data_IF_901232307173
#
_entry.id   IF_901232307173
#
_cell.length_a   1.000
_cell.length_b   1.000
_cell.length_c   1.000
_cell.angle_alpha   90.00
_cell.angle_beta   90.00
_cell.angle_gamma   90.00
#
_symmetry.space_group_name_H-M   'P 1'
#
loop_
_entity.id
_entity.type
_entity.pdbx_description
1 polymer ?
#
# COMPACT_ATOMS: atom_id res chain seq x y z
N UNK A 1 34.76 43.15 -47.09
CA UNK A 1 34.03 42.74 -45.77
C UNK A 1 32.87 41.35 -45.85
N UNK A 2 33.68 40.34 -44.86
CA UNK A 2 32.72 39.20 -45.11
C UNK A 2 32.04 39.01 -43.57
N UNK A 3 30.90 39.16 -43.89
CA UNK A 3 29.74 39.11 -42.73
C UNK A 3 29.34 37.38 -42.49
N UNK A 4 29.93 37.18 -41.65
CA UNK A 4 29.66 35.83 -41.11
C UNK A 4 28.03 35.60 -40.01
N UNK A 5 26.88 34.98 -40.79
CA UNK A 5 25.66 34.98 -39.81
C UNK A 5 26.18 33.47 -39.15
N UNK A 6 25.99 33.68 -37.81
CA UNK A 6 25.82 32.59 -37.05
C UNK A 6 24.41 32.17 -36.39
N UNK A 7 23.69 31.02 -37.12
CA UNK A 7 22.83 30.73 -36.76
C UNK A 7 22.77 30.22 -35.07
N UNK A 8 22.25 30.57 -34.11
CA UNK A 8 22.01 30.10 -33.07
C UNK A 8 20.91 29.28 -33.12
N UNK A 9 20.94 27.67 -33.36
CA UNK A 9 19.86 26.86 -33.13
C UNK A 9 19.49 26.54 -31.61
N UNK A 10 18.69 27.24 -30.73
CA UNK A 10 17.87 26.50 -29.72
C UNK A 10 17.70 24.85 -29.83
N UNK A 11 18.18 24.14 -29.44
CA UNK A 11 17.69 23.02 -29.09
C UNK A 11 16.91 22.91 -27.56
N UNK A 12 15.70 23.01 -27.90
CA UNK A 12 14.65 22.67 -26.63
C UNK A 12 14.79 21.17 -26.23
N UNK A 13 15.57 21.76 -25.14
CA UNK A 13 15.41 20.18 -24.06
C UNK A 13 13.98 19.93 -23.47
N UNK A 14 13.72 18.42 -24.66
CA UNK A 14 12.24 18.12 -23.36
C UNK A 14 12.64 17.24 -22.08
N UNK A 15 12.42 17.96 -21.30
CA UNK A 15 12.62 17.46 -19.94
C UNK A 15 11.79 16.27 -19.95
N UNK A 16 12.38 14.69 -19.74
CA UNK A 16 11.80 13.66 -19.36
C UNK A 16 11.83 13.69 -18.10
N UNK A 17 10.08 13.35 -17.92
CA UNK A 17 9.74 13.37 -16.32
C UNK A 17 10.38 11.96 -16.20
N UNK A 18 11.50 11.72 -15.84
CA UNK A 18 12.07 10.10 -15.16
C UNK A 18 10.73 10.19 -13.71
N UNK A 19 9.62 8.95 -14.42
CA UNK A 19 8.74 8.39 -13.47
C UNK A 19 9.84 7.59 -12.58
N UNK A 20 10.37 7.60 -11.86
CA UNK A 20 10.90 7.54 -10.42
C UNK A 20 9.72 6.34 -10.04
N UNK A 21 9.74 4.75 -10.31
CA UNK A 21 8.58 3.88 -9.72
C UNK A 21 9.28 3.71 -8.63
N UNK A 22 8.84 4.04 -7.77
CA UNK A 22 8.77 4.05 -6.23
C UNK A 22 8.93 2.46 -6.15
N UNK A 23 10.21 2.31 -5.68
CA UNK A 23 11.06 0.64 -5.04
C UNK A 23 10.29 0.49 -4.44
N UNK A 24 9.25 -0.97 -4.85
CA UNK A 24 9.16 -1.87 -3.99
C UNK A 24 9.71 -2.42 -2.44
N UNK A 25 9.24 -2.22 -1.34
CA UNK A 25 9.32 -2.70 0.04
C UNK A 25 8.86 -3.77 -0.09
N UNK A 26 9.79 -4.75 1.17
CA UNK A 26 9.13 -5.78 2.01
C UNK A 26 9.18 -5.47 3.70
N UNK A 27 7.78 -6.85 3.93
CA UNK A 27 7.49 -6.91 5.64
C UNK A 27 6.95 -7.65 5.67
N UNK A 28 7.39 -8.40 6.87
CA UNK A 28 6.62 -9.58 7.17
C UNK A 28 5.63 -9.74 8.12
N UNK A 29 4.45 -9.90 8.59
CA UNK A 29 3.66 -9.17 9.53
C UNK A 29 3.19 -10.82 10.30
N UNK A 30 3.37 -10.93 11.09
CA UNK A 30 2.98 -11.98 12.03
C UNK A 30 1.34 -12.51 12.54
N UNK A 31 1.03 -14.03 12.17
CA UNK A 31 -0.32 -14.19 12.78
C UNK A 31 -0.70 -13.34 14.27
N UNK A 32 -1.72 -12.51 13.88
CA UNK A 32 -2.47 -11.39 14.99
C UNK A 32 -3.09 -13.20 16.40
N UNK A 33 -3.70 -13.79 15.48
CA UNK A 33 -4.45 -14.83 16.25
C UNK A 33 -3.25 -15.72 17.24
N UNK A 34 -1.78 -15.87 16.30
CA UNK A 34 -1.32 -17.13 16.78
C UNK A 34 -0.55 -16.25 18.30
N UNK A 35 0.28 -15.45 17.82
CA UNK A 35 1.55 -14.33 18.82
C UNK A 35 0.62 -13.59 19.99
N UNK A 36 -0.52 -13.03 19.36
CA UNK A 36 -1.47 -11.97 20.22
C UNK A 36 -0.28 -10.81 20.34
N UNK A 37 0.05 -10.22 19.27
CA UNK A 37 1.32 -9.36 19.04
C UNK A 37 0.80 -8.23 18.08
N UNK A 38 0.09 -7.25 18.86
CA UNK A 38 -0.62 -6.32 17.65
C UNK A 38 0.06 -5.27 16.54
N UNK A 39 1.61 -4.81 17.54
CA UNK A 39 2.48 -4.75 16.84
C UNK A 39 3.44 -5.22 15.47
N UNK A 40 2.73 -6.67 15.75
CA UNK A 40 3.75 -7.47 14.68
C UNK A 40 2.60 -8.22 13.61
N UNK A 41 1.16 -7.78 14.10
CA UNK A 41 0.58 -8.10 13.40
C UNK A 41 -0.20 -7.25 12.26
N UNK A 42 0.28 -5.96 12.56
CA UNK A 42 0.01 -4.60 12.10
C UNK A 42 1.26 -4.21 10.86
N UNK A 43 1.06 -3.08 9.98
CA UNK A 43 2.01 -2.97 9.05
C UNK A 43 0.77 -1.34 9.09
N UNK A 44 1.98 -0.02 8.98
CA UNK A 44 1.79 1.04 8.76
C UNK A 44 2.61 1.38 7.02
N UNK A 45 1.52 1.69 5.83
CA UNK A 45 2.20 2.33 4.99
C UNK A 45 2.75 3.68 4.81
N UNK A 46 2.22 4.74 5.65
CA UNK A 46 3.10 5.58 5.65
C UNK A 46 4.50 5.82 6.06
N UNK A 47 4.00 4.91 7.70
CA UNK A 47 5.72 4.96 8.27
C UNK A 47 6.71 3.76 7.35
N UNK A 48 6.03 2.74 7.05
CA UNK A 48 7.03 1.60 6.50
C UNK A 48 7.56 0.89 7.47
N UNK A 49 6.44 0.62 8.60
CA UNK A 49 7.14 -0.44 9.63
C UNK A 49 5.99 -1.02 10.46
N UNK A 50 6.22 -2.32 11.29
CA UNK A 50 6.17 -3.40 12.31
C UNK A 50 6.74 -3.44 12.97
N UNK A 51 6.20 -4.59 13.59
CA UNK A 51 7.16 -4.85 15.12
C UNK A 51 7.48 -4.11 16.04
N UNK A 52 8.30 -4.12 16.95
CA UNK A 52 9.45 -3.50 17.56
C UNK A 52 9.48 -1.53 17.23
N UNK A 53 9.45 -1.56 16.20
CA UNK A 53 9.99 0.12 16.01
C UNK A 53 8.46 0.50 15.68
N UNK A 54 7.28 0.25 15.46
CA UNK A 54 6.31 0.11 15.03
C UNK A 54 5.03 0.68 16.66
N UNK A 55 5.98 0.39 17.66
CA UNK A 55 5.43 0.62 19.40
C UNK A 55 5.92 2.06 18.79
N UNK A 56 6.24 3.07 18.69
CA UNK A 56 6.27 4.19 18.49
C UNK A 56 4.83 4.91 18.02
N UNK A 57 4.17 3.82 16.90
CA UNK A 57 3.33 3.92 15.76
C UNK A 57 2.11 4.75 16.82
N UNK A 58 1.50 5.34 17.08
CA UNK A 58 -0.45 5.25 17.55
C UNK A 58 -1.20 4.43 17.09
N UNK A 59 -2.29 3.89 17.77
CA UNK A 59 -2.69 2.94 16.93
C UNK A 59 -3.74 2.73 16.19
N UNK A 60 -3.89 4.13 15.82
CA UNK A 60 -4.26 4.68 14.70
C UNK A 60 -3.84 5.30 12.89
N UNK A 61 -2.26 4.65 13.52
CA UNK A 61 -1.11 4.48 12.34
C UNK A 61 -1.26 3.03 11.23
N UNK A 62 -2.19 2.30 11.86
CA UNK A 62 -2.25 1.08 11.19
C UNK A 62 -2.88 0.87 10.51
N UNK A 63 -2.69 0.11 8.89
CA UNK A 63 -3.54 0.42 7.72
C UNK A 63 -4.00 -0.55 7.78
N UNK A 64 -2.99 -1.91 7.87
CA UNK A 64 -3.41 -3.55 7.64
C UNK A 64 -2.86 -4.61 8.92
N UNK A 65 -4.04 -5.20 9.23
CA UNK A 65 -3.24 -6.69 9.93
C UNK A 65 -3.60 -7.60 9.45
N UNK A 66 -2.96 -8.57 9.50
CA UNK A 66 -2.63 -10.09 8.98
C UNK A 66 -3.25 -10.76 10.34
N UNK A 67 -3.85 -12.11 10.19
CA UNK A 67 -4.06 -13.34 11.06
C UNK A 67 -5.24 -13.13 12.08
N UNK A 68 -5.77 -12.34 11.99
CA UNK A 68 -7.16 -11.89 13.00
C UNK A 68 -8.28 -13.00 12.94
N UNK A 69 -8.58 -13.71 12.19
CA UNK A 69 -9.42 -14.66 11.87
C UNK A 69 -9.41 -15.94 10.85
N UNK A 70 -8.29 -16.06 10.28
CA UNK A 70 -7.47 -16.83 9.43
C UNK A 70 -6.38 -16.12 8.95
N UNK A 71 -6.36 -16.77 7.72
CA UNK A 71 -5.26 -16.13 6.27
C UNK A 71 -5.80 -15.26 5.96
N UNK A 72 -6.23 -14.14 6.46
CA UNK A 72 -6.95 -13.19 6.56
C UNK A 72 -6.10 -11.58 6.44
N UNK A 73 -6.60 -10.30 5.86
CA UNK A 73 -6.02 -9.05 6.04
C UNK A 73 -7.53 -8.72 6.54
N UNK A 74 -7.31 -7.65 7.40
CA UNK A 74 -8.20 -6.54 7.99
C UNK A 74 -7.72 -5.42 7.24
N UNK A 75 -8.53 -4.14 7.39
CA UNK A 75 -8.10 -2.88 7.29
C UNK A 75 -9.03 -1.80 8.44
N UNK A 76 -10.13 -2.19 8.55
CA UNK A 76 -10.85 -1.40 9.31
C UNK A 76 -11.05 -2.21 11.14
N UNK A 77 -9.88 -1.44 11.85
CA UNK A 77 -9.30 -1.65 12.65
C UNK A 77 -9.38 -1.01 14.32
N UNK A 78 -10.04 0.13 13.81
CA UNK A 78 -10.38 1.04 14.98
C UNK A 78 -11.55 2.06 14.41
N UNK A 79 -11.82 3.06 15.65
CA UNK A 79 -13.46 3.74 15.23
C UNK A 79 -13.11 4.79 14.03
N UNK A 80 -14.13 4.97 13.76
CA UNK A 80 -13.95 5.93 12.46
C UNK A 80 -13.18 5.49 11.53
N UNK A 81 -12.62 4.48 11.24
CA UNK A 81 -12.04 3.84 9.73
C UNK A 81 -12.98 3.37 9.10
N UNK A 82 -12.97 4.18 7.90
CA UNK A 82 -13.15 4.03 6.45
C UNK A 82 -12.62 3.40 5.46
N UNK A 83 -11.22 2.61 5.71
CA UNK A 83 -10.29 2.25 4.90
C UNK A 83 -11.04 1.31 4.29
N UNK A 84 -10.15 0.84 2.52
CA UNK A 84 -11.00 -0.11 1.78
C UNK A 84 -9.45 -0.88 1.54
N UNK A 85 -10.48 -2.40 1.19
CA UNK A 85 -9.68 -3.10 0.57
C UNK A 85 -9.79 -4.17 -0.58
N UNK A 86 -8.84 -3.94 -1.87
CA UNK A 86 -9.43 -4.90 -2.90
C UNK A 86 -8.41 -5.84 -3.05
N UNK A 87 -8.61 -7.34 -3.37
CA UNK A 87 -7.88 -8.32 -4.04
C UNK A 87 -7.82 -7.74 -5.80
N UNK A 88 -6.93 -7.85 -6.22
CA UNK A 88 -6.55 -7.62 -7.61
C UNK A 88 -6.46 -8.79 -8.04
N UNK A 89 -6.31 -10.14 -7.60
CA UNK A 89 -6.23 -11.39 -7.92
C UNK A 89 -4.44 -11.01 -8.71
N UNK A 90 -4.41 -12.37 -8.91
CA UNK A 90 -2.78 -13.03 -9.51
C UNK A 90 -2.12 -11.60 -10.68
N UNK A 91 -1.03 -10.89 -9.88
CA UNK A 91 -0.55 -9.62 -11.14
C UNK A 91 0.99 -9.65 -10.22
N UNK A 92 1.88 -8.94 -10.40
CA UNK A 92 3.25 -9.14 -10.74
C UNK A 92 3.37 -7.59 -10.72
N UNK A 93 4.36 -6.74 -10.07
CA UNK A 93 5.03 -5.57 -10.35
C UNK A 93 5.38 -4.99 -11.36
N UNK A 94 5.52 -5.81 -12.51
CA UNK A 94 5.75 -5.58 -13.70
C UNK A 94 4.83 -5.81 -14.93
N UNK A 95 3.24 -6.12 -14.22
CA UNK A 95 2.18 -5.90 -14.93
C UNK A 95 1.69 -4.38 -14.94
N UNK A 96 1.09 -4.07 -16.29
CA UNK A 96 0.48 -3.04 -16.65
C UNK A 96 -0.96 -3.16 -16.08
N UNK A 97 -1.79 -1.82 -15.30
CA UNK A 97 -2.80 -2.10 -14.66
C UNK A 97 -3.25 -0.63 -13.67
N UNK A 98 -4.00 -0.36 -13.94
CA UNK A 98 -4.83 0.78 -13.25
C UNK A 98 -5.34 0.27 -11.39
N UNK A 99 -4.98 1.10 -11.09
CA UNK A 99 -5.23 0.70 -9.44
C UNK A 99 -6.60 1.41 -9.87
N UNK A 100 -7.03 0.93 -9.20
CA UNK A 100 -8.81 0.83 -9.08
C UNK A 100 -9.58 1.97 -8.12
N UNK A 101 -10.38 2.73 -8.09
CA UNK A 101 -10.72 3.78 -7.26
C UNK A 101 -11.52 2.96 -6.27
N UNK A 102 -11.11 3.53 -4.95
CA UNK A 102 -11.60 2.94 -3.75
C UNK A 102 -12.12 4.01 -2.81
N UNK A 103 -13.14 4.41 -2.93
CA UNK A 103 -13.80 5.62 -1.77
C UNK A 103 -13.81 5.27 -0.70
N UNK A 104 -13.81 6.00 0.19
CA UNK A 104 -13.76 6.02 1.50
C UNK A 104 -15.43 5.18 1.60
N UNK A 105 -15.10 4.52 2.81
CA UNK A 105 -16.36 3.76 3.51
C UNK A 105 -17.46 5.01 3.93
N UNK A 106 -18.86 5.01 3.93
CA UNK A 106 -19.49 6.20 3.65
C UNK A 106 -20.23 6.13 5.14
N UNK A 107 -20.23 5.14 5.88
CA UNK A 107 -20.52 5.19 7.24
C UNK A 107 -19.22 4.08 8.16
N UNK A 108 -18.81 4.64 9.28
CA UNK A 108 -17.35 4.37 9.60
C UNK A 108 -17.76 3.12 10.55
N UNK A 109 -19.00 2.73 11.09
CA UNK A 109 -19.45 1.90 11.87
C UNK A 109 -19.64 0.65 11.33
N UNK A 110 -19.82 0.42 9.88
CA UNK A 110 -19.20 -0.68 9.00
C UNK A 110 -18.06 -1.04 8.59
N UNK A 111 -17.51 -2.07 8.92
CA UNK A 111 -16.48 -2.55 8.76
C UNK A 111 -16.21 -3.19 7.45
N UNK A 112 -14.80 -2.85 6.92
CA UNK A 112 -14.55 -3.69 5.61
C UNK A 112 -14.72 -5.02 5.83
N UNK A 113 -15.23 -5.88 4.85
CA UNK A 113 -15.05 -7.12 5.54
C UNK A 113 -13.44 -7.74 4.79
N UNK A 114 -13.15 -8.58 5.76
CA UNK A 114 -11.50 -9.34 5.65
C UNK A 114 -11.38 -9.67 4.33
N UNK A 115 -10.16 -9.82 3.77
CA UNK A 115 -9.83 -10.39 2.75
C UNK A 115 -8.72 -11.60 2.65
N UNK A 116 -9.11 -12.99 2.02
CA UNK A 116 -8.02 -13.60 2.30
C UNK A 116 -6.70 -13.36 1.42
N UNK A 117 -5.35 -13.79 2.17
CA UNK A 117 -4.16 -13.76 2.00
C UNK A 117 -4.08 -14.78 0.99
N UNK A 118 -3.72 -14.59 0.02
CA UNK A 118 -3.30 -15.14 -1.49
C UNK A 118 -2.03 -14.88 -1.91
N UNK A 119 -1.18 -16.06 -2.13
CA UNK A 119 0.55 -15.35 -2.46
C UNK A 119 0.28 -15.95 -3.96
N UNK A 120 0.88 -14.84 -4.52
CA UNK A 120 0.64 -14.05 -5.62
C UNK A 120 -0.39 -13.20 -6.08
N UNK A 121 -0.98 -13.14 -5.30
CA UNK A 121 -2.68 -11.90 -5.29
C UNK A 121 -1.61 -10.20 -4.79
N UNK A 122 -2.07 -9.48 -5.90
CA UNK A 122 -1.84 -8.24 -5.29
C UNK A 122 -3.13 -7.26 -4.58
N UNK A 123 -3.08 -6.70 -3.85
CA UNK A 123 -4.60 -5.76 -3.29
C UNK A 123 -3.75 -4.47 -3.25
N UNK A 124 -5.11 -3.70 -3.49
CA UNK A 124 -5.04 -2.27 -3.19
C UNK A 124 -5.95 -2.25 -2.13
N UNK A 125 -5.32 -0.93 -1.67
CA UNK A 125 -5.48 -0.51 -0.09
C UNK A 125 -5.61 1.48 -0.34
N UNK A 126 -7.40 1.50 0.36
CA UNK A 126 -7.06 2.86 0.42
C UNK A 126 -7.49 2.96 1.57
N UNK A 127 -6.00 3.93 3.04
CA UNK A 127 -6.58 4.25 3.84
C UNK A 127 -7.20 5.43 4.41
N UNK A 128 -8.15 5.28 5.21
CA UNK A 128 -9.08 6.63 5.29
C UNK A 128 -9.15 6.60 6.83
N UNK A 129 -8.17 6.99 7.73
CA UNK A 129 -8.75 7.75 9.26
C UNK A 129 -8.65 8.86 9.37
N UNK A 130 -8.51 9.41 10.95
CA UNK A 130 -8.66 11.14 11.27
C UNK A 130 -6.94 11.69 10.96
N UNK A 131 -6.20 10.44 10.65
CA UNK A 131 -4.80 11.08 10.12
C UNK A 131 -4.29 10.53 8.76
N UNK A 132 -4.53 9.62 8.59
CA UNK A 132 -4.19 8.96 7.41
C UNK A 132 -5.35 9.17 6.05
N UNK A 133 -4.87 9.38 4.74
CA UNK A 133 -5.77 9.64 3.65
C UNK A 133 -4.54 9.28 2.06
N UNK A 134 -4.35 7.61 1.90
CA UNK A 134 -3.27 7.36 1.18
C UNK A 134 -3.58 5.92 0.52
N UNK A 135 -3.01 5.54 -0.77
CA UNK A 135 -3.02 4.30 -1.51
C UNK A 135 -2.20 3.85 -0.94
N UNK A 136 -1.94 2.29 -1.46
CA UNK A 136 -1.05 1.53 -1.43
C UNK A 136 -1.48 0.31 -2.53
N UNK A 137 -0.64 0.11 -2.95
CA UNK A 137 -0.83 -1.67 -3.74
C UNK A 137 0.79 -2.81 -2.22
N UNK A 138 -0.01 -3.55 -2.24
CA UNK A 138 0.76 -4.52 -1.44
C UNK A 138 0.73 -6.04 -2.54
N UNK A 139 1.42 -6.78 -2.48
CA UNK A 139 1.49 -8.50 -2.66
C UNK A 139 2.06 -9.21 -2.10
N UNK A 140 1.41 -10.61 -1.79
CA UNK A 140 1.85 -11.37 -1.29
C UNK A 140 2.71 -12.56 -1.40
N UNK A 141 4.06 -11.83 -1.20
CA UNK A 141 5.01 -13.32 -1.79
C UNK A 141 5.29 -14.65 -0.88
N UNK A 142 4.94 -14.77 -0.21
CA UNK A 142 4.81 -16.05 1.17
C UNK A 142 3.84 -15.99 2.04
N UNK A 143 3.53 -17.20 2.08
CA UNK A 143 2.17 -17.45 3.52
C UNK A 143 2.74 -18.70 3.88
N UNK A 144 2.99 -18.48 5.24
CA UNK A 144 3.28 -19.82 6.38
C UNK A 144 1.70 -19.68 7.11
N UNK A 145 0.92 -20.68 6.62
CA UNK A 145 -0.70 -20.25 7.15
C UNK A 145 -0.48 -20.79 8.39
N UNK A 146 -1.81 -19.71 8.87
CA UNK A 146 -1.65 -19.27 10.32
C UNK A 146 -0.31 -19.02 11.21
N UNK A 147 0.39 -18.56 10.84
CA UNK A 147 2.26 -18.53 11.13
C UNK A 147 2.45 -17.01 10.68
N UNK A 148 2.66 -16.90 9.68
CA UNK A 148 2.88 -15.05 9.03
C UNK A 148 2.95 -15.14 7.37
N UNK A 149 2.63 -14.16 6.90
CA UNK A 149 2.73 -13.75 5.92
C UNK A 149 3.52 -12.45 5.25
N UNK A 150 4.60 -12.77 4.07
CA UNK A 150 5.55 -11.71 3.91
C UNK A 150 4.66 -10.91 2.70
N UNK A 151 4.44 -9.99 2.58
CA UNK A 151 4.40 -8.96 1.60
C UNK A 151 5.76 -7.78 0.67
N UNK A 152 5.34 -7.60 -0.30
CA UNK A 152 6.11 -6.56 -1.06
C UNK A 152 5.31 -5.42 -1.40
N UNK A 153 5.39 -4.07 -1.10
CA UNK A 153 4.58 -2.91 -0.76
C UNK A 153 5.39 -1.45 -1.66
N UNK A 154 4.26 -1.25 -1.54
CA UNK A 154 4.58 0.45 -2.30
C UNK A 154 3.21 1.13 -1.99
N UNK A 155 3.04 2.60 -1.65
CA UNK A 155 2.48 3.85 -1.53
C UNK A 155 2.50 4.12 -3.22
N UNK A 156 1.19 4.63 -3.65
CA UNK A 156 0.52 5.13 -4.51
C UNK A 156 0.09 6.95 -5.14
N UNK A 157 0.24 7.08 -5.72
CA UNK A 157 -0.53 8.28 -6.32
C UNK A 157 -2.38 7.39 -5.75
N UNK A 158 -2.60 8.70 -5.20
CA UNK A 158 -4.52 8.48 -5.51
C UNK A 158 -4.87 8.55 -7.06
N UNK A 159 -5.71 7.41 -7.47
CA UNK A 159 -6.11 7.57 -8.54
C UNK A 159 -7.32 8.42 -8.92
N UNK A 160 -8.05 8.79 -7.96
CA UNK A 160 -9.14 10.23 -8.12
C UNK A 160 -8.60 11.92 -8.30
N UNK A 161 -7.11 11.45 -7.82
CA UNK A 161 -6.46 12.91 -8.83
C UNK A 161 -5.68 13.02 -10.42
N UNK A 162 -6.10 12.35 -11.10
CA UNK A 162 -6.04 12.33 -12.79
C UNK A 162 -6.78 13.06 -13.23
#
# INVERSE_FOLDING_TARGET
LFLVVVCATSLGGVAGFSRTSAETQTATLLSRKKYDDYAKACFSFEHGMNGEEAQKVTRNDWDVQFGNGGDVFDVTMVTDDRSRIKDLGELSWSNEFEVPILPAHPNPEIREPSVAAVVGHMYAVHTVDTETDLYALFRVESLEPGNNVTISWKVVPSPEQK
#
